data_IF_026505164930
#
_entry.id   IF_026505164930
#
_cell.length_a   1.000
_cell.length_b   1.000
_cell.length_c   1.000
_cell.angle_alpha   90.00
_cell.angle_beta   90.00
_cell.angle_gamma   90.00
#
_symmetry.space_group_name_H-M   'P 1'
#
loop_
_entity.id
_entity.type
_entity.pdbx_description
1 polymer ?
#
# COMPACT_ATOMS: atom_id res chain seq x y z
N UNK A 1 -24.59 -18.18 -18.73
CA UNK A 1 -24.40 -18.68 -16.85
C UNK A 1 -23.30 -19.40 -17.06
N UNK A 2 -22.91 -20.12 -17.38
CA UNK A 2 -21.58 -20.97 -17.03
C UNK A 2 -19.96 -20.12 -17.18
N UNK A 3 -20.37 -18.89 -18.51
CA UNK A 3 -18.90 -17.85 -19.01
C UNK A 3 -18.69 -16.85 -17.73
N UNK A 4 -19.90 -16.28 -16.94
CA UNK A 4 -19.92 -15.62 -16.09
C UNK A 4 -19.23 -16.21 -15.01
N UNK A 5 -19.57 -17.62 -14.22
CA UNK A 5 -19.00 -18.07 -13.65
C UNK A 5 -17.43 -18.35 -13.88
N UNK A 6 -16.67 -18.32 -14.85
CA UNK A 6 -15.60 -18.86 -15.15
C UNK A 6 -15.00 -16.94 -14.93
N UNK A 7 -15.69 -16.37 -15.48
CA UNK A 7 -14.95 -14.94 -15.41
C UNK A 7 -14.83 -14.37 -13.86
N UNK A 8 -15.91 -14.74 -12.98
CA UNK A 8 -15.66 -14.36 -11.66
C UNK A 8 -14.52 -14.90 -10.93
N UNK A 9 -14.72 -16.57 -11.39
CA UNK A 9 -13.08 -16.87 -11.10
C UNK A 9 -12.00 -16.53 -11.84
N UNK A 10 -11.73 -16.01 -13.01
CA UNK A 10 -10.85 -15.64 -13.36
C UNK A 10 -10.41 -14.50 -13.00
N UNK A 11 -11.05 -13.41 -12.73
CA UNK A 11 -11.28 -12.26 -11.94
C UNK A 11 -10.14 -12.21 -10.52
N UNK A 12 -11.34 -13.36 -9.76
CA UNK A 12 -10.32 -13.40 -8.34
C UNK A 12 -8.69 -13.68 -8.62
N UNK A 13 -8.65 -15.19 -9.23
CA UNK A 13 -7.06 -15.29 -9.71
C UNK A 13 -6.32 -14.33 -9.93
N UNK A 14 -6.49 -13.33 -11.48
CA UNK A 14 -6.32 -11.95 -11.72
C UNK A 14 -5.28 -11.28 -10.61
N UNK A 15 -6.64 -11.25 -9.85
CA UNK A 15 -6.77 -10.62 -8.26
C UNK A 15 -5.41 -10.68 -7.98
N UNK A 16 -5.34 -11.98 -7.39
CA UNK A 16 -4.23 -12.56 -6.42
C UNK A 16 -3.08 -12.83 -7.03
N UNK A 17 -2.63 -12.75 -8.59
CA UNK A 17 -1.40 -12.48 -8.75
C UNK A 17 -1.18 -10.95 -8.65
N UNK A 18 -2.34 -10.23 -9.23
CA UNK A 18 -1.64 -8.92 -9.21
C UNK A 18 -1.20 -8.08 -7.63
N UNK A 19 -1.57 -8.88 -6.96
CA UNK A 19 -1.68 -8.35 -5.44
C UNK A 19 0.15 -9.18 -5.06
N UNK A 20 -0.05 -10.12 -5.38
CA UNK A 20 1.68 -10.96 -5.37
C UNK A 20 2.54 -10.37 -5.96
N UNK A 21 2.50 -9.35 -6.82
CA UNK A 21 3.16 -8.49 -7.63
C UNK A 21 3.00 -6.63 -7.35
N UNK A 22 2.58 -6.66 -6.01
CA UNK A 22 2.18 -5.21 -5.64
C UNK A 22 1.62 -4.41 -6.75
N UNK A 23 0.69 -5.17 -7.97
CA UNK A 23 0.07 -3.88 -8.39
C UNK A 23 -1.45 -3.61 -8.46
N UNK A 24 -1.51 -2.96 -7.18
CA UNK A 24 -2.85 -2.55 -6.23
C UNK A 24 -3.67 -2.41 -7.34
N UNK A 25 -3.46 -1.25 -7.99
CA UNK A 25 -4.64 -0.71 -9.26
C UNK A 25 -4.91 -1.75 -9.96
N UNK A 26 -4.79 -2.45 -10.24
CA UNK A 26 -4.99 -4.01 -10.75
C UNK A 26 -5.87 -4.64 -10.60
N UNK A 27 -5.75 -5.28 -8.37
CA UNK A 27 -6.33 -5.44 -7.82
C UNK A 27 -8.07 -5.00 -8.04
N UNK A 28 -7.74 -3.71 -7.86
CA UNK A 28 -9.08 -2.96 -7.65
C UNK A 28 -9.69 -2.82 -8.71
N UNK A 29 -9.16 -3.01 -10.06
CA UNK A 29 -9.81 -3.04 -11.07
C UNK A 29 -10.58 -4.53 -10.92
N UNK A 30 -9.56 -5.86 -10.81
CA UNK A 30 -10.51 -7.21 -10.69
C UNK A 30 -11.66 -7.19 -10.17
N UNK A 31 -11.62 -6.46 -9.02
CA UNK A 31 -12.58 -6.37 -7.98
C UNK A 31 -13.97 -5.53 -8.39
N UNK A 32 -13.81 -4.69 -8.58
CA UNK A 32 -14.52 -3.26 -9.37
C UNK A 32 -15.38 -4.57 -10.61
N UNK A 33 -14.50 -5.17 -10.92
CA UNK A 33 -15.62 -5.77 -12.25
C UNK A 33 -15.71 -7.13 -11.65
N UNK A 34 -15.62 -7.42 -11.16
CA UNK A 34 -16.11 -8.86 -10.45
C UNK A 34 -17.27 -8.51 -9.23
N UNK A 35 -17.18 -7.53 -9.00
CA UNK A 35 -18.81 -6.75 -8.47
C UNK A 35 -19.64 -6.49 -9.11
N UNK A 36 -19.73 -5.91 -10.26
CA UNK A 36 -20.32 -5.89 -11.45
C UNK A 36 -21.47 -7.61 -11.86
N UNK A 37 -19.62 -7.99 -11.95
CA UNK A 37 -20.53 -9.53 -12.40
C UNK A 37 -21.42 -9.96 -11.36
N UNK A 38 -21.06 -10.07 -10.41
CA UNK A 38 -21.95 -10.63 -8.94
C UNK A 38 -22.76 -10.06 -9.22
N UNK A 39 -23.37 -9.00 -9.35
CA UNK A 39 -24.26 -8.07 -9.00
C UNK A 39 -25.76 -8.82 -9.63
N UNK A 40 -24.73 -9.01 -11.11
CA UNK A 40 -25.90 -9.58 -12.19
C UNK A 40 -25.99 -10.99 -12.30
N UNK A 41 -25.60 -11.82 -11.20
CA UNK A 41 -25.20 -13.39 -11.27
C UNK A 41 -26.65 -13.99 -10.57
N UNK A 42 -27.68 -13.51 -10.71
CA UNK A 42 -29.11 -13.74 -9.96
C UNK A 42 -29.01 -15.25 -10.60
N UNK A 43 -29.00 -16.64 -9.64
CA UNK A 43 -29.09 -18.05 -10.25
C UNK A 43 -28.15 -18.95 -10.93
N UNK A 44 -27.03 -18.05 -10.32
CA UNK A 44 -25.95 -19.08 -11.12
C UNK A 44 -24.77 -19.51 -10.38
N UNK A 45 -25.13 -20.70 -9.83
CA UNK A 45 -24.29 -21.29 -8.82
C UNK A 45 -22.38 -21.37 -8.81
N UNK A 46 -22.17 -20.32 -7.81
CA UNK A 46 -20.62 -20.07 -8.05
C UNK A 46 -19.71 -21.27 -6.90
N UNK A 47 -18.41 -21.12 -6.87
CA UNK A 47 -17.87 -22.28 -6.45
C UNK A 47 -17.47 -21.55 -5.20
N UNK A 48 -18.47 -21.06 -4.34
CA UNK A 48 -18.13 -19.96 -3.00
C UNK A 48 -17.08 -20.23 -2.08
N UNK A 49 -16.64 -21.53 -1.66
CA UNK A 49 -15.96 -21.70 -0.32
C UNK A 49 -14.36 -21.88 -1.07
N UNK A 50 -14.36 -21.59 -2.72
CA UNK A 50 -12.95 -21.39 -3.57
C UNK A 50 -13.07 -20.06 -3.42
N UNK A 51 -13.92 -19.59 -3.79
CA UNK A 51 -14.20 -17.95 -3.75
C UNK A 51 -13.55 -16.97 -2.46
N UNK A 52 -13.96 -17.66 -1.49
CA UNK A 52 -13.57 -17.35 -0.48
C UNK A 52 -12.46 -17.59 0.04
N UNK A 53 -11.56 -18.34 0.17
CA UNK A 53 -10.67 -19.13 0.31
C UNK A 53 -9.65 -17.97 -0.45
N UNK A 54 -9.76 -17.67 -1.38
CA UNK A 54 -8.95 -16.72 -2.59
C UNK A 54 -9.08 -15.45 -1.88
N UNK A 55 -10.23 -14.43 -1.48
CA UNK A 55 -10.53 -13.52 -0.93
C UNK A 55 -10.02 -13.05 0.29
N UNK A 56 -9.72 -14.07 1.12
CA UNK A 56 -9.23 -14.30 2.35
C UNK A 56 -8.00 -14.14 2.16
N UNK A 57 -6.72 -15.04 1.28
CA UNK A 57 -5.77 -14.98 1.21
C UNK A 57 -5.47 -13.81 0.56
N UNK A 58 -5.98 -12.80 -0.53
CA UNK A 58 -5.91 -11.46 -0.93
C UNK A 58 -5.85 -10.35 0.12
N UNK A 59 -6.57 -10.79 1.44
CA UNK A 59 -7.43 -9.41 2.08
C UNK A 59 -6.15 -9.86 3.66
N UNK A 60 -5.28 -11.23 3.59
CA UNK A 60 -4.10 -11.45 4.43
C UNK A 60 -2.94 -10.30 4.01
N UNK A 61 -2.72 -10.29 2.20
CA UNK A 61 -1.66 -10.08 1.83
C UNK A 61 -1.90 -8.27 1.78
N UNK A 62 -3.08 -7.84 1.76
CA UNK A 62 -3.46 -6.64 2.10
C UNK A 62 -3.05 -5.83 3.21
N UNK A 63 -3.36 -6.66 4.45
CA UNK A 63 -3.55 -6.87 5.50
C UNK A 63 -1.23 -6.19 6.32
N UNK A 64 -0.94 -7.46 5.34
CA UNK A 64 0.44 -7.78 5.36
C UNK A 64 1.18 -6.35 4.75
N UNK A 65 0.85 -5.95 3.50
CA UNK A 65 1.17 -4.64 2.64
C UNK A 65 1.25 -3.15 3.24
N UNK A 66 -0.35 -3.19 4.32
CA UNK A 66 -0.71 -1.99 4.76
C UNK A 66 0.41 -1.92 6.37
N UNK A 67 0.33 -2.75 6.80
CA UNK A 67 1.49 -2.76 8.24
C UNK A 67 2.91 -2.42 7.77
N UNK A 68 3.29 -2.50 6.71
CA UNK A 68 4.60 -3.03 5.96
C UNK A 68 4.30 -1.23 5.55
N UNK A 69 3.94 -0.23 4.91
CA UNK A 69 3.92 1.18 4.65
C UNK A 69 3.65 1.85 5.73
N UNK A 70 2.97 1.20 6.72
CA UNK A 70 3.09 1.93 8.33
C UNK A 70 3.99 2.27 8.80
N UNK A 71 4.98 1.08 8.94
CA UNK A 71 6.21 0.95 9.12
C UNK A 71 7.16 1.95 8.67
N UNK A 72 7.45 1.64 7.13
CA UNK A 72 7.53 2.78 6.26
C UNK A 72 7.57 4.13 6.73
N UNK A 73 5.99 4.52 6.91
CA UNK A 73 5.85 6.18 7.08
C UNK A 73 6.63 6.36 8.47
N UNK A 74 6.39 5.59 9.76
CA UNK A 74 6.99 5.47 10.86
C UNK A 74 8.55 6.20 10.95
N UNK A 75 9.05 5.30 10.13
CA UNK A 75 10.68 5.20 9.65
C UNK A 75 10.72 6.68 9.35
N UNK A 76 9.85 7.02 8.09
CA UNK A 76 10.38 8.50 7.12
C UNK A 76 10.03 9.32 7.91
N UNK A 77 9.06 9.51 8.78
CA UNK A 77 8.99 10.32 10.00
C UNK A 77 10.11 10.80 10.74
N UNK A 78 10.85 9.49 11.29
CA UNK A 78 11.87 9.80 12.11
C UNK A 78 12.94 10.25 11.39
N UNK A 79 13.20 9.62 10.22
CA UNK A 79 14.29 10.42 9.50
C UNK A 79 14.35 11.85 8.98
N UNK A 80 12.81 12.27 8.99
CA UNK A 80 12.61 13.79 8.90
C UNK A 80 12.59 14.81 10.16
N UNK A 81 12.49 14.23 11.05
CA UNK A 81 12.70 14.98 12.50
C UNK A 81 13.82 15.06 12.43
N UNK A 82 15.25 14.27 12.54
CA UNK A 82 16.27 13.88 12.54
C UNK A 82 16.92 14.99 11.65
N UNK A 83 16.60 15.00 10.42
CA UNK A 83 17.29 16.17 9.33
C UNK A 83 16.77 17.56 9.88
N UNK A 84 15.62 17.61 10.16
CA UNK A 84 15.50 19.10 10.29
C UNK A 84 16.30 19.10 11.72
N UNK A 85 16.38 18.49 13.04
CA UNK A 85 17.08 18.86 13.95
C UNK A 85 18.79 19.10 13.77
N UNK A 86 18.89 18.25 12.99
CA UNK A 86 20.71 18.61 12.30
C UNK A 86 20.52 19.96 11.68
N UNK A 87 19.66 20.16 10.67
CA UNK A 87 19.74 21.70 10.08
C UNK A 87 19.45 22.54 11.55
N UNK A 88 18.44 22.69 12.29
CA UNK A 88 18.84 23.48 13.37
C UNK A 88 19.97 23.82 13.85
N UNK A 89 20.63 22.55 14.28
CA UNK A 89 21.98 22.98 15.23
C UNK A 89 23.00 23.06 14.38
N UNK A 90 22.75 23.22 12.81
CA UNK A 90 23.81 23.80 12.12
C UNK A 90 23.72 25.35 11.79
N UNK A 91 22.22 25.56 11.73
CA UNK A 91 21.90 26.83 11.31
C UNK A 91 21.83 27.82 13.08
N UNK A 92 22.67 27.13 13.99
CA UNK A 92 22.87 27.81 15.65
C UNK A 92 24.31 27.61 15.56
N UNK A 93 25.42 27.16 14.87
CA UNK A 93 27.00 27.15 15.14
C UNK A 93 26.84 29.08 14.49
N UNK A 94 27.47 29.82 15.23
CA UNK A 94 27.70 31.35 15.38
C UNK A 94 28.98 30.92 14.10
N UNK A 95 28.07 31.64 13.29
CA UNK A 95 28.78 31.99 11.61
C UNK A 95 29.88 33.14 12.29
N UNK A 96 31.18 33.48 12.46
CA UNK A 96 32.07 34.33 12.36
C UNK A 96 32.84 34.50 14.04
N UNK A 97 34.30 34.96 13.36
CA UNK A 97 35.12 34.68 14.44
C UNK A 97 34.86 35.81 15.43
N UNK A 98 34.83 35.63 16.66
CA UNK A 98 35.16 36.93 17.91
C UNK A 98 36.11 37.66 17.43
N UNK A 99 35.75 39.06 16.97
CA UNK A 99 36.71 40.03 16.85
C UNK A 99 37.13 40.19 18.19
N UNK A 100 39.01 39.62 18.13
CA UNK A 100 39.25 40.33 19.40
C UNK A 100 40.04 41.63 18.85
N UNK A 101 38.69 42.75 19.11
CA UNK A 101 39.66 44.23 19.41
C UNK A 101 40.72 44.38 20.56
N UNK A 102 42.07 43.81 20.07
CA UNK A 102 42.80 44.48 20.63
C UNK A 102 43.38 45.87 20.48
N UNK A 103 42.67 47.22 21.90
CA UNK A 103 43.28 48.35 22.09
C UNK A 103 44.81 48.46 22.27
N UNK A 104 45.40 48.84 21.16
CA UNK A 104 46.77 50.05 21.51
C UNK A 104 46.81 51.56 21.49
#
# INVERSE_FOLDING_TARGET
MRERRADIVRLTKAAGEAAQQGRWDEVIQCYSERGLLLAESLGVTLPADELLRMDDELRDRIRTAQAVLDDLLAEARVSKRQVQEWRRRLAVLPSGPEAVSIEA
#
